data_IF_188778576958
#
_entry.id   IF_188778576958
#
_cell.length_a   1.000
_cell.length_b   1.000
_cell.length_c   1.000
_cell.angle_alpha   90.00
_cell.angle_beta   90.00
_cell.angle_gamma   90.00
#
_symmetry.space_group_name_H-M   'P 1'
#
loop_
_entity.id
_entity.type
_entity.pdbx_description
1 polymer ?
#
# COMPACT_ATOMS: atom_id res chain seq x y z
N UNK A 1 13.92 22.80 -9.96
CA UNK A 1 13.44 22.12 -8.97
C UNK A 1 12.23 21.06 -9.22
N UNK A 2 11.05 21.66 -9.82
CA UNK A 2 10.17 20.85 -10.59
C UNK A 2 10.43 20.08 -11.64
N UNK A 3 10.50 21.22 -12.79
CA UNK A 3 10.75 20.08 -13.90
C UNK A 3 11.86 19.29 -14.05
N UNK A 4 13.47 19.68 -13.54
CA UNK A 4 14.14 18.62 -13.24
C UNK A 4 14.10 17.28 -12.62
N UNK A 5 12.50 17.03 -11.66
CA UNK A 5 12.44 16.01 -10.94
C UNK A 5 11.28 15.30 -12.13
N UNK A 6 10.28 16.11 -12.85
CA UNK A 6 9.42 15.56 -14.08
C UNK A 6 9.99 14.96 -14.88
N UNK A 7 11.27 15.32 -15.41
CA UNK A 7 12.11 14.57 -16.43
C UNK A 7 13.01 13.30 -15.44
N UNK A 8 13.34 13.14 -14.42
CA UNK A 8 14.02 11.91 -13.58
C UNK A 8 12.78 10.97 -13.59
N UNK A 9 11.70 11.19 -13.19
CA UNK A 9 10.52 10.73 -13.18
C UNK A 9 9.35 10.37 -14.67
N UNK A 10 10.25 10.63 -15.73
CA UNK A 10 9.57 10.60 -16.70
C UNK A 10 8.48 10.81 -17.31
N UNK A 11 7.79 11.94 -16.79
CA UNK A 11 6.68 12.99 -16.82
C UNK A 11 6.85 14.09 -17.15
N UNK A 12 6.11 14.69 -17.50
CA UNK A 12 5.41 16.15 -17.85
C UNK A 12 6.00 16.98 -16.10
N UNK A 13 5.94 18.10 -16.27
CA UNK A 13 5.90 19.04 -15.01
C UNK A 13 4.25 19.66 -14.51
N UNK A 14 3.40 19.06 -15.55
CA UNK A 14 2.40 19.81 -15.27
C UNK A 14 1.79 18.41 -14.53
N UNK A 15 2.14 16.89 -14.97
CA UNK A 15 1.25 15.61 -14.76
C UNK A 15 2.08 15.45 -13.29
N UNK A 16 3.63 16.17 -13.19
CA UNK A 16 4.08 16.17 -11.78
C UNK A 16 3.08 16.67 -10.51
N UNK A 17 3.21 18.24 -11.09
CA UNK A 17 2.36 19.09 -10.08
C UNK A 17 1.55 18.63 -9.36
N UNK A 18 -0.12 17.70 -10.87
CA UNK A 18 -1.28 17.68 -10.44
C UNK A 18 -1.51 16.74 -9.15
N UNK A 19 -0.02 15.52 -9.75
CA UNK A 19 -0.43 14.35 -8.74
C UNK A 19 0.18 14.62 -7.07
N UNK A 20 1.10 15.80 -7.24
CA UNK A 20 1.39 16.22 -5.64
C UNK A 20 0.22 17.10 -5.27
N UNK A 21 -0.23 17.99 -5.68
CA UNK A 21 -1.45 18.61 -5.41
C UNK A 21 -2.29 17.45 -4.64
N UNK A 22 -2.83 16.18 -5.63
CA UNK A 22 -3.81 15.39 -4.93
C UNK A 22 -3.55 14.33 -4.05
N UNK A 23 -2.12 14.21 -3.54
CA UNK A 23 -0.92 13.54 -2.59
C UNK A 23 -1.64 14.54 -1.29
N UNK A 24 -0.61 15.49 -1.65
CA UNK A 24 -0.70 16.52 -0.76
C UNK A 24 -1.97 16.73 0.01
N UNK A 25 -3.30 17.02 -1.21
CA UNK A 25 -4.62 16.38 0.13
C UNK A 25 -4.87 16.15 1.17
N UNK A 26 -4.47 14.78 0.14
CA UNK A 26 -4.65 13.83 1.01
C UNK A 26 -3.97 13.20 2.12
N UNK A 27 -2.72 13.27 2.60
CA UNK A 27 -1.65 13.91 3.60
C UNK A 27 -2.20 15.28 4.55
N UNK A 28 -3.24 15.75 4.16
CA UNK A 28 -3.32 16.89 4.93
C UNK A 28 -4.81 16.37 5.56
N UNK A 29 -5.24 15.76 4.97
CA UNK A 29 -6.45 14.78 5.33
C UNK A 29 -6.13 13.41 6.07
N UNK A 30 -4.99 12.53 6.15
CA UNK A 30 -4.76 11.80 6.63
C UNK A 30 -3.15 12.07 7.29
N UNK A 31 -2.84 12.84 7.98
CA UNK A 31 -1.44 13.28 9.06
C UNK A 31 -0.96 11.76 9.25
N UNK A 32 0.54 11.60 8.29
CA UNK A 32 1.11 10.47 8.94
C UNK A 32 1.29 9.40 7.00
N UNK A 33 0.27 9.67 6.50
CA UNK A 33 0.37 9.00 5.49
C UNK A 33 1.17 9.28 4.09
N UNK A 34 2.20 8.42 3.69
CA UNK A 34 3.01 9.00 2.26
C UNK A 34 3.12 8.50 1.08
N UNK A 35 3.25 8.79 0.10
CA UNK A 35 3.18 8.74 -1.49
C UNK A 35 4.45 7.84 -1.66
N UNK A 36 4.83 6.54 -2.19
CA UNK A 36 5.85 5.86 -2.34
C UNK A 36 5.55 5.07 -4.06
N UNK A 37 7.22 4.69 -4.78
CA UNK A 37 6.72 4.76 -5.98
C UNK A 37 7.00 5.16 -7.09
N UNK A 38 7.04 4.51 -8.77
CA UNK A 38 6.68 5.46 -9.42
C UNK A 38 5.70 5.71 -9.80
N UNK A 39 5.31 6.75 -10.78
CA UNK A 39 3.78 7.29 -11.24
C UNK A 39 2.73 6.07 -11.44
N UNK A 40 3.37 5.38 -12.33
CA UNK A 40 2.53 4.04 -12.71
C UNK A 40 2.31 3.01 -12.16
N UNK A 41 2.94 2.85 -9.87
CA UNK A 41 2.69 2.15 -9.17
C UNK A 41 2.96 2.86 -7.92
N UNK A 42 2.17 4.69 -7.85
CA UNK A 42 2.28 4.66 -6.61
C UNK A 42 1.61 4.69 -5.50
N UNK A 43 1.81 4.99 -4.24
CA UNK A 43 1.18 3.58 -3.36
C UNK A 43 0.97 4.64 -1.87
N UNK A 44 0.31 4.18 -1.66
CA UNK A 44 -0.37 5.10 -0.08
C UNK A 44 0.48 4.60 1.35
N UNK A 45 1.43 4.72 2.24
CA UNK A 45 1.93 3.84 3.00
C UNK A 45 2.34 4.98 4.25
N UNK A 46 2.18 4.81 5.70
CA UNK A 46 2.59 5.03 6.61
C UNK A 46 3.78 5.25 6.30
N UNK A 47 3.86 7.07 7.27
CA UNK A 47 5.07 7.64 6.85
C UNK A 47 6.53 6.68 7.36
N UNK A 48 6.62 6.26 8.69
CA UNK A 48 7.49 5.15 8.70
C UNK A 48 6.90 3.81 8.91
N UNK A 49 6.47 3.02 8.00
CA UNK A 49 6.18 1.43 8.02
C UNK A 49 5.62 1.21 6.77
N UNK A 50 4.77 0.15 6.51
CA UNK A 50 4.17 -0.30 5.45
C UNK A 50 3.47 0.49 4.64
N UNK A 51 3.35 -0.20 3.20
CA UNK A 51 2.24 0.08 2.46
C UNK A 51 0.75 -0.01 3.07
N UNK A 52 0.02 1.14 2.86
CA UNK A 52 -1.56 1.28 3.82
C UNK A 52 -2.02 -0.52 2.91
N UNK A 53 -2.05 -0.81 1.62
CA UNK A 53 -2.50 -1.86 1.45
C UNK A 53 -2.38 -3.47 1.64
N UNK A 54 -1.23 -3.75 2.78
CA UNK A 54 -0.08 -3.85 2.90
C UNK A 54 -0.74 -4.62 4.58
N UNK A 55 -1.56 -3.31 5.23
CA UNK A 55 -1.70 -3.52 6.54
C UNK A 55 -3.21 -4.02 6.70
N UNK A 56 -4.09 -3.46 5.66
CA UNK A 56 -5.56 -4.02 5.40
C UNK A 56 -5.83 -5.52 4.88
N UNK A 57 -4.42 -5.48 4.31
CA UNK A 57 -4.02 -7.41 3.40
C UNK A 57 -4.24 -8.01 4.94
N UNK A 58 -3.49 -7.95 5.58
CA UNK A 58 -2.70 -8.35 7.18
C UNK A 58 -3.98 -8.88 7.76
N UNK A 59 -4.67 -7.66 8.27
CA UNK A 59 -6.12 -7.28 8.59
C UNK A 59 -6.96 -8.23 8.12
N UNK A 60 -7.17 -8.26 7.24
CA UNK A 60 -8.23 -8.73 6.35
C UNK A 60 -8.05 -10.83 7.16
N UNK A 61 -6.36 -11.74 7.15
CA UNK A 61 -5.97 -12.58 7.13
C UNK A 61 -6.51 -12.79 8.97
N UNK A 62 -7.07 -11.66 9.57
CA UNK A 62 -6.58 -12.17 11.07
C UNK A 62 -8.41 -12.27 11.45
N UNK A 63 -8.46 -12.95 12.67
CA UNK A 63 -10.25 -13.29 13.15
C UNK A 63 -10.74 -11.73 14.03
N UNK A 64 -12.24 -11.84 14.39
CA UNK A 64 -12.40 -11.54 15.53
C UNK A 64 -13.13 -10.00 14.85
N UNK A 65 -13.87 -9.45 15.95
CA UNK A 65 -13.30 -7.44 15.69
C UNK A 65 -12.29 -6.56 15.25
N UNK A 66 -12.96 -5.56 14.60
CA UNK A 66 -11.65 -4.82 13.92
C UNK A 66 -10.43 -4.32 15.12
N UNK A 67 -11.08 -4.30 16.23
CA UNK A 67 -10.21 -3.63 17.49
C UNK A 67 -8.90 -4.47 17.65
N UNK A 68 -9.71 -6.13 17.84
CA UNK A 68 -8.92 -6.77 18.00
C UNK A 68 -7.65 -7.18 17.33
N UNK A 69 -8.07 -7.09 16.29
CA UNK A 69 -7.43 -7.66 14.59
C UNK A 69 -5.84 -6.65 14.63
N UNK A 70 -6.41 -5.39 15.50
CA UNK A 70 -5.97 -4.23 15.37
C UNK A 70 -4.84 -4.32 16.64
N UNK A 71 -4.60 -4.80 17.57
CA UNK A 71 -4.34 -5.24 18.78
C UNK A 71 -3.27 -6.56 18.28
N UNK A 72 -3.43 -7.59 17.97
CA UNK A 72 -3.06 -8.50 17.34
C UNK A 72 -1.46 -7.91 16.21
N UNK A 73 -2.15 -7.32 14.97
CA UNK A 73 -1.08 -7.22 14.10
C UNK A 73 -0.27 -6.04 15.07
N UNK A 74 -0.53 -5.19 15.96
CA UNK A 74 0.23 -4.26 16.76
C UNK A 74 1.38 -4.86 17.27
N UNK A 75 0.79 -5.77 18.39
CA UNK A 75 2.09 -6.87 18.61
C UNK A 75 2.65 -8.54 17.88
N UNK A 76 2.58 -8.16 16.83
CA UNK A 76 3.13 -8.99 15.50
C UNK A 76 4.03 -8.20 15.27
N UNK A 77 3.93 -6.70 14.66
CA UNK A 77 5.07 -5.62 13.86
C UNK A 77 5.47 -4.92 14.82
N UNK A 78 4.73 -4.64 15.50
CA UNK A 78 5.36 -3.84 16.54
C UNK A 78 4.70 -1.91 16.85
N UNK A 79 4.24 -2.17 15.59
CA UNK A 79 3.01 -1.18 14.47
C UNK A 79 2.46 -0.55 15.94
N UNK A 80 2.62 1.15 16.28
CA UNK A 80 1.45 1.42 17.67
C UNK A 80 0.20 1.02 16.63
N UNK A 81 -1.03 0.90 17.31
CA UNK A 81 -2.50 0.92 16.70
C UNK A 81 -2.52 1.78 15.97
N UNK A 82 -2.36 3.70 16.68
CA UNK A 82 -2.71 4.84 16.05
C UNK A 82 -2.60 4.41 14.77
N UNK A 83 -1.11 4.22 14.57
CA UNK A 83 -0.52 4.22 13.01
C UNK A 83 -1.60 2.93 11.87
N UNK A 84 -2.00 1.97 12.77
CA UNK A 84 -3.21 0.53 12.42
C UNK A 84 -4.54 1.44 11.87
N UNK A 85 -4.77 1.69 12.68
CA UNK A 85 -6.18 2.60 12.63
C UNK A 85 -6.16 4.04 11.48
N UNK A 86 -4.78 5.01 11.56
CA UNK A 86 -4.75 5.51 10.10
C UNK A 86 -4.99 4.73 9.08
N UNK A 87 -4.23 3.50 8.87
CA UNK A 87 -4.33 2.97 7.29
C UNK A 87 -5.53 2.78 7.45
N UNK A 88 -6.17 2.11 8.11
CA UNK A 88 -7.80 1.77 8.13
C UNK A 88 -8.55 2.90 7.79
N UNK A 89 -8.65 4.17 8.58
CA UNK A 89 -9.25 5.26 8.04
C UNK A 89 -9.08 5.73 6.61
N UNK A 90 -7.86 5.58 6.18
CA UNK A 90 -7.60 5.92 4.91
C UNK A 90 -8.08 4.70 3.86
N UNK A 91 -8.02 3.61 3.98
CA UNK A 91 -8.14 2.96 3.17
C UNK A 91 -10.21 2.79 3.24
N UNK A 92 -10.75 3.22 3.95
CA UNK A 92 -12.05 3.67 3.59
C UNK A 92 -12.25 4.74 2.57
N UNK A 93 -11.65 5.29 2.54
CA UNK A 93 -11.97 6.36 1.52
C UNK A 93 -11.50 5.73 0.21
N UNK A 94 -10.39 5.04 0.12
CA UNK A 94 -9.76 4.57 -0.88
C UNK A 94 -9.90 3.24 -1.03
N UNK A 95 -11.27 2.83 -0.72
CA UNK A 95 -10.80 1.68 -1.00
C UNK A 95 -11.24 0.31 -2.17
N UNK A 96 -11.07 0.98 -3.29
CA UNK A 96 -11.15 0.61 -4.52
C UNK A 96 -9.56 0.68 -4.83
N UNK A 97 -9.28 1.25 -4.49
CA UNK A 97 -7.20 1.23 -4.73
C UNK A 97 -7.03 0.19 -3.85
N UNK A 98 -7.34 0.49 -3.00
CA UNK A 98 -6.95 -0.81 -1.95
C UNK A 98 -7.61 -2.43 -2.19
N UNK A 99 -8.32 -2.42 -2.85
CA UNK A 99 -9.03 -4.12 -3.01
C UNK A 99 -7.98 -4.32 -4.34
N UNK A 100 -7.94 -2.97 -5.11
CA UNK A 100 -7.66 -3.61 -6.48
C UNK A 100 -5.68 -4.16 -6.30
N UNK A 101 -5.12 -3.38 -5.46
CA UNK A 101 -3.66 -3.57 -5.08
C UNK A 101 -3.57 -4.95 -4.36
N UNK A 102 -4.34 -5.35 -3.18
CA UNK A 102 -4.55 -6.81 -2.43
C UNK A 102 -4.99 -7.56 -3.34
N UNK A 103 -5.78 -7.56 -4.39
CA UNK A 103 -6.38 -8.61 -6.00
C UNK A 103 -4.64 -8.56 -6.50
N UNK A 104 -4.41 -7.52 -6.97
CA UNK A 104 -3.20 -7.82 -8.06
C UNK A 104 -2.05 -8.54 -7.41
N UNK A 105 -1.86 -8.26 -6.10
CA UNK A 105 -0.58 -8.85 -5.20
C UNK A 105 -1.11 -10.58 -4.90
N UNK A 106 -2.47 -10.27 -4.86
CA UNK A 106 -2.54 -12.35 -4.24
C UNK A 106 -2.61 -13.32 -5.82
N UNK A 107 -3.26 -12.37 -7.07
CA UNK A 107 -2.93 -12.84 -8.20
C UNK A 107 -1.32 -13.34 -8.46
N UNK A 108 -0.65 -12.37 -8.58
CA UNK A 108 1.35 -12.29 -8.60
C UNK A 108 1.83 -13.51 -7.65
N UNK A 109 1.19 -13.52 -6.46
CA UNK A 109 1.32 -14.62 -5.25
C UNK A 109 1.55 -15.98 -5.76
N UNK A 110 0.17 -16.38 -6.31
CA UNK A 110 -0.37 -17.57 -7.23
C UNK A 110 0.45 -18.10 -8.19
N UNK A 111 0.48 -16.90 -9.39
CA UNK A 111 0.63 -17.18 -10.52
C UNK A 111 2.62 -17.87 -10.05
N UNK A 112 3.33 -17.23 -8.83
CA UNK A 112 4.63 -17.61 -8.16
C UNK A 112 4.47 -18.89 -8.16
N UNK A 113 3.33 -19.27 -6.65
CA UNK A 113 3.88 -20.30 -6.51
C UNK A 113 3.47 -21.41 -7.41
N UNK A 114 2.13 -21.10 -8.52
CA UNK A 114 1.84 -22.21 -9.37
C UNK A 114 3.45 -22.70 -10.48
N UNK A 115 4.21 -21.40 -10.95
CA UNK A 115 5.71 -21.78 -11.62
C UNK A 115 6.71 -22.11 -10.91
N UNK A 116 6.57 -22.10 -9.06
CA UNK A 116 7.62 -22.81 -8.28
C UNK A 116 6.96 -24.06 -8.42
N UNK A 117 6.19 -24.94 -8.48
CA UNK A 117 6.07 -26.14 -7.82
C UNK A 117 5.46 -26.97 -9.72
N UNK A 118 5.71 -26.01 -10.74
CA UNK A 118 6.13 -26.51 -11.96
C UNK A 118 7.06 -26.87 -12.41
N UNK A 119 8.38 -25.99 -11.39
CA UNK A 119 9.63 -26.21 -11.57
C UNK A 119 10.40 -27.47 -10.88
N UNK A 120 9.22 -27.64 -10.18
CA UNK A 120 10.23 -28.49 -8.64
C UNK A 120 9.60 -29.95 -9.54
N UNK A 121 8.68 -30.15 -10.27
CA UNK A 121 8.10 -31.25 -10.55
C UNK A 121 8.75 -31.45 -12.13
N UNK A 122 9.66 -30.53 -12.51
CA UNK A 122 10.42 -30.51 -13.93
C UNK A 122 11.63 -31.38 -13.35
N UNK A 123 12.40 -31.15 -12.60
CA UNK A 123 13.33 -31.61 -11.69
C UNK A 123 13.38 -32.78 -11.22
N UNK A 124 12.38 -33.21 -11.17
CA UNK A 124 11.92 -34.34 -9.71
C UNK A 124 12.33 -35.50 -10.61
#
# INVERSE_FOLDING_TARGET
>A
MLAVRAEREGTSATALLERLILEGVQQLDHPGIVFRGPAHDRRAALAAGPDVWEVISRLQELEGPEEERIGVLSEETGLHPRLIRLAVDYAVEHVDEIRSRIDRNRELAERSRSAAQRRADLIA
#
